data_IF_836999956750
#
_entry.id   IF_836999956750
#
_cell.length_a   1.000
_cell.length_b   1.000
_cell.length_c   1.000
_cell.angle_alpha   90.00
_cell.angle_beta   90.00
_cell.angle_gamma   90.00
#
_symmetry.space_group_name_H-M   'P 1'
#
loop_
_entity.id
_entity.type
_entity.pdbx_description
1 polymer ?
#
# COMPACT_ATOMS: atom_id res chain seq x y z
N UNK A 1 -4.93 -5.00 -2.42
CA UNK A 1 -6.18 -3.84 -1.78
C UNK A 1 -6.21 -3.72 -0.76
N UNK A 2 -7.26 -2.92 -0.13
CA UNK A 2 -7.81 -2.23 1.08
C UNK A 2 -7.17 -1.81 2.13
N UNK A 3 -6.08 -1.84 1.64
CA UNK A 3 -5.35 -0.49 2.77
C UNK A 3 -4.28 0.35 2.20
N UNK A 4 -3.39 1.39 2.94
CA UNK A 4 -3.27 2.06 2.33
C UNK A 4 -1.44 1.55 2.10
N UNK A 5 -0.78 0.81 2.47
CA UNK A 5 0.23 0.05 2.34
C UNK A 5 0.39 -0.81 0.92
N UNK A 6 -0.64 -0.88 0.16
CA UNK A 6 -0.34 -1.16 -1.52
C UNK A 6 -1.24 -0.24 -2.05
N UNK A 7 -2.14 0.81 -2.00
CA UNK A 7 -2.42 1.83 -2.75
C UNK A 7 -1.32 3.18 -3.10
N UNK A 8 -0.47 3.52 -1.45
CA UNK A 8 0.31 4.34 -1.80
C UNK A 8 1.69 3.86 -2.62
N UNK A 9 2.28 2.75 -2.50
CA UNK A 9 3.10 2.36 -3.77
C UNK A 9 2.62 2.67 -4.80
N UNK A 10 1.55 2.09 -5.54
CA UNK A 10 0.78 1.98 -6.74
C UNK A 10 0.35 3.30 -7.10
N UNK A 11 0.24 4.49 -6.77
CA UNK A 11 0.08 5.58 -6.59
C UNK A 11 1.65 6.21 -7.06
N UNK A 12 2.62 6.09 -5.64
CA UNK A 12 3.31 7.02 -6.40
C UNK A 12 4.73 6.18 -7.81
N UNK A 13 4.07 4.43 -7.96
CA UNK A 13 4.86 3.88 -9.58
C UNK A 13 3.98 5.25 -10.50
N UNK A 14 2.93 5.38 -10.47
CA UNK A 14 1.78 5.80 -11.50
C UNK A 14 2.16 7.38 -11.60
N UNK A 15 2.87 8.07 -10.47
CA UNK A 15 3.16 9.58 -10.48
C UNK A 15 4.91 9.71 -11.04
N UNK A 16 5.70 8.56 -10.84
CA UNK A 16 6.60 8.55 -11.48
C UNK A 16 7.19 8.18 -12.89
N UNK A 17 5.99 7.34 -13.44
CA UNK A 17 5.83 7.16 -14.35
C UNK A 17 5.29 8.16 -15.37
N UNK A 18 3.90 8.96 -15.08
CA UNK A 18 3.51 10.04 -15.28
C UNK A 18 4.95 11.17 -15.80
N UNK A 19 5.64 11.48 -14.58
CA UNK A 19 6.68 12.19 -14.42
C UNK A 19 7.68 11.96 -15.67
N UNK A 20 8.36 10.92 -15.98
CA UNK A 20 8.87 10.66 -16.98
C UNK A 20 8.38 10.31 -18.25
N UNK A 21 6.77 10.21 -18.64
CA UNK A 21 6.35 9.83 -19.77
C UNK A 21 5.12 10.26 -19.39
N UNK A 22 4.93 11.86 -20.19
CA UNK A 22 3.58 12.38 -19.68
C UNK A 22 2.35 11.89 -20.77
N UNK A 23 2.68 11.20 -21.39
CA UNK A 23 1.68 10.62 -22.64
C UNK A 23 1.57 9.76 -22.05
N UNK A 24 1.87 8.65 -20.93
CA UNK A 24 1.53 7.51 -20.50
C UNK A 24 -0.10 7.45 -20.11
N UNK A 25 -0.78 6.63 -20.87
CA UNK A 25 -2.45 6.37 -20.35
C UNK A 25 -2.36 5.18 -19.00
N UNK A 26 -3.03 5.70 -18.13
CA UNK A 26 -2.30 4.96 -16.57
C UNK A 26 -3.76 4.50 -16.30
N UNK A 27 -4.58 2.95 -15.99
CA UNK A 27 -5.62 2.91 -15.39
C UNK A 27 -5.17 1.87 -14.26
N UNK A 28 -5.84 1.73 -12.89
CA UNK A 28 -6.06 1.37 -12.02
C UNK A 28 -7.03 0.60 -11.83
N UNK A 29 -6.61 -0.86 -11.24
CA UNK A 29 -7.33 -2.22 -10.87
C UNK A 29 -7.51 -2.44 -9.27
N UNK A 30 -8.48 -2.23 -8.70
CA UNK A 30 -9.10 -2.22 -7.80
C UNK A 30 -9.68 -3.16 -7.12
N UNK A 31 -10.33 -3.61 -5.71
CA UNK A 31 -11.12 -4.41 -4.93
C UNK A 31 -12.53 -3.65 -4.85
N UNK A 32 -13.62 -3.43 -5.45
CA UNK A 32 -15.21 -3.12 -5.19
C UNK A 32 -15.08 -2.89 -3.60
N UNK A 33 -15.45 -1.49 -3.66
CA UNK A 33 -16.17 -1.17 -1.80
C UNK A 33 -14.74 -1.02 -1.29
N UNK A 34 -14.03 -0.73 -1.12
CA UNK A 34 -12.01 -0.90 -0.78
C UNK A 34 -11.82 0.34 -0.84
N UNK A 35 -11.14 1.24 -0.22
CA UNK A 35 -10.44 2.26 0.42
C UNK A 35 -9.59 2.69 -1.14
N UNK A 36 -9.22 1.48 -1.86
CA UNK A 36 -8.75 2.19 -3.64
C UNK A 36 -9.67 3.00 -4.14
N UNK A 37 -10.82 2.49 -3.95
CA UNK A 37 -11.74 3.34 -5.06
C UNK A 37 -12.17 4.49 -4.77
N UNK A 38 -11.65 5.37 -3.68
CA UNK A 38 -11.90 6.35 -3.08
C UNK A 38 -10.30 7.20 -3.41
N UNK A 39 -9.32 6.33 -2.80
CA UNK A 39 -8.32 6.84 -2.72
C UNK A 39 -7.40 7.32 -4.61
N UNK A 40 -7.90 6.48 -5.08
CA UNK A 40 -7.09 6.43 -6.76
C UNK A 40 -7.82 7.78 -7.22
N UNK A 41 -9.22 7.71 -7.46
CA UNK A 41 -9.63 9.20 -7.91
C UNK A 41 -9.05 10.24 -7.11
N UNK A 42 -9.02 10.19 -5.91
CA UNK A 42 -8.47 11.17 -5.15
C UNK A 42 -6.81 11.90 -5.61
N UNK A 43 -6.55 10.42 -6.13
CA UNK A 43 -4.95 11.04 -6.75
C UNK A 43 -4.83 11.00 -8.22
N UNK A 44 -6.20 11.59 -9.04
CA UNK A 44 -6.16 11.96 -10.29
C UNK A 44 -6.09 10.59 -11.52
N UNK A 45 -6.52 9.80 -10.61
CA UNK A 45 -5.97 8.67 -11.89
C UNK A 45 -7.75 7.59 -11.99
N UNK A 46 -7.62 7.12 -12.92
CA UNK A 46 -9.12 6.59 -13.33
C UNK A 46 -8.45 4.75 -12.61
N UNK A 47 -9.85 3.77 -12.35
CA UNK A 47 -9.67 3.31 -11.58
C UNK A 47 -11.18 2.13 -12.21
N UNK A 48 -11.10 1.10 -12.05
CA UNK A 48 -11.91 -0.32 -12.36
C UNK A 48 -11.85 -0.82 -11.19
N UNK A 49 -13.11 -1.16 -11.01
CA UNK A 49 -13.61 -2.25 -9.45
C UNK A 49 -13.45 -3.62 -10.27
N UNK A 50 -13.50 -4.60 -9.42
CA UNK A 50 -13.36 -5.94 -9.65
C UNK A 50 -13.67 -6.75 -8.09
N UNK A 51 -14.88 -8.00 -7.87
CA UNK A 51 -15.35 -8.17 -6.96
C UNK A 51 -14.46 -9.11 -6.51
N UNK A 52 -13.46 -9.09 -5.65
CA UNK A 52 -12.59 -9.85 -5.42
C UNK A 52 -12.70 -9.98 -3.59
N UNK A 53 -12.76 -11.06 -3.20
CA UNK A 53 -12.74 -11.21 -1.52
C UNK A 53 -11.79 -12.12 -0.94
N UNK A 54 -10.97 -11.75 0.36
CA UNK A 54 -10.15 -12.71 1.27
C UNK A 54 -10.85 -14.14 1.11
N UNK A 55 -9.84 -14.99 0.99
CA UNK A 55 -10.33 -16.17 1.75
C UNK A 55 -10.61 -15.96 2.95
N UNK A 56 -11.63 -16.75 4.11
CA UNK A 56 -11.63 -17.16 5.23
C UNK A 56 -11.35 -18.37 5.72
N UNK A 57 -9.77 -18.04 6.19
CA UNK A 57 -9.11 -19.21 7.09
C UNK A 57 -9.93 -20.40 8.22
N UNK A 58 -10.75 -19.94 8.43
CA UNK A 58 -11.30 -20.80 9.84
C UNK A 58 -12.68 -21.06 9.06
N UNK A 59 -13.63 -20.65 8.01
CA UNK A 59 -14.62 -21.25 7.93
C UNK A 59 -14.40 -21.82 6.16
N UNK A 60 -13.96 -22.67 5.36
CA UNK A 60 -13.96 -23.03 4.32
C UNK A 60 -15.02 -23.32 3.31
N UNK A 61 -16.31 -23.50 4.07
CA UNK A 61 -17.60 -23.47 2.91
C UNK A 61 -18.02 -22.18 2.40
N UNK A 62 -17.51 -21.04 3.50
CA UNK A 62 -17.43 -19.50 3.13
C UNK A 62 -16.91 -19.27 1.81
N UNK A 63 -15.74 -20.19 1.46
CA UNK A 63 -15.24 -19.83 0.46
C UNK A 63 -15.95 -19.94 -1.03
N UNK A 64 -16.84 -21.05 -1.06
CA UNK A 64 -17.10 -21.07 -2.68
C UNK A 64 -18.20 -19.95 -3.28
N UNK A 65 -18.34 -18.94 -2.34
CA UNK A 65 -18.36 -17.21 -2.94
C UNK A 65 -17.09 -16.77 -3.61
N UNK A 66 -16.21 -16.92 -2.44
CA UNK A 66 -15.05 -16.52 -3.04
C UNK A 66 -14.64 -17.00 -4.32
N UNK A 67 -14.56 -18.28 -4.72
CA UNK A 67 -14.43 -19.04 -6.10
C UNK A 67 -15.36 -18.28 -6.76
N UNK A 68 -16.34 -18.22 -6.97
CA UNK A 68 -17.35 -17.07 -7.97
C UNK A 68 -16.94 -16.19 -8.17
N UNK A 69 -16.68 -15.31 -6.78
CA UNK A 69 -15.86 -13.65 -7.34
C UNK A 69 -14.72 -13.76 -7.96
N UNK A 70 -13.93 -14.56 -7.75
CA UNK A 70 -12.50 -14.94 -8.69
C UNK A 70 -12.84 -15.54 -9.96
N UNK A 71 -13.74 -15.93 -9.94
CA UNK A 71 -14.05 -16.01 -11.60
C UNK A 71 -14.73 -15.36 -12.47
N UNK A 72 -15.46 -14.56 -11.56
CA UNK A 72 -16.14 -13.09 -12.31
C UNK A 72 -14.99 -12.30 -12.30
N UNK A 73 -14.05 -12.06 -11.41
CA UNK A 73 -12.76 -10.95 -11.48
C UNK A 73 -11.89 -11.27 -12.53
N UNK A 74 -12.04 -12.58 -12.83
CA UNK A 74 -11.16 -12.93 -13.84
C UNK A 74 -11.57 -13.01 -15.25
N UNK A 75 -13.26 -12.71 -15.30
CA UNK A 75 -13.71 -12.20 -16.89
C UNK A 75 -13.74 -10.84 -16.58
N UNK A 76 -13.70 -10.37 -15.78
CA UNK A 76 -13.60 -8.62 -15.56
C UNK A 76 -12.80 -8.23 -15.95
N UNK A 77 -11.20 -8.43 -15.36
CA UNK A 77 -10.48 -8.24 -15.60
C UNK A 77 -9.50 -8.73 -17.05
N UNK A 78 -10.19 -9.38 -17.63
CA UNK A 78 -9.82 -9.78 -19.35
C UNK A 78 -10.65 -8.90 -20.27
N UNK A 79 -11.81 -8.80 -20.07
CA UNK A 79 -12.17 -7.28 -20.49
C UNK A 79 -11.93 -6.15 -20.23
N UNK A 80 -11.62 -5.83 -19.12
CA UNK A 80 -10.50 -4.55 -18.71
C UNK A 80 -9.38 -4.51 -19.73
N UNK A 81 -8.69 -5.54 -19.99
CA UNK A 81 -7.23 -5.44 -20.12
C UNK A 81 -7.52 -5.53 -21.88
N UNK A 82 -8.55 -6.44 -22.20
CA UNK A 82 -8.76 -5.78 -23.87
C UNK A 82 -8.87 -4.77 -23.81
N UNK A 83 -9.72 -3.90 -23.46
CA UNK A 83 -10.47 -2.60 -24.20
C UNK A 83 -9.30 -1.74 -23.66
N UNK A 84 -8.54 -1.27 -22.48
CA UNK A 84 -7.63 -0.55 -22.15
C UNK A 84 -6.19 -1.11 -23.32
N UNK A 85 -5.60 -2.47 -23.37
CA UNK A 85 -4.69 -2.75 -24.14
C UNK A 85 -3.40 -2.43 -23.45
N UNK A 86 -3.02 -2.60 -22.47
CA UNK A 86 -1.94 -2.22 -21.80
C UNK A 86 -0.26 -2.69 -22.17
N UNK A 87 0.56 -1.86 -22.08
CA UNK A 87 1.79 -2.38 -22.70
C UNK A 87 2.00 -3.46 -21.29
N UNK A 88 2.24 -2.81 -19.84
CA UNK A 88 2.62 -3.57 -19.16
C UNK A 88 1.60 -3.32 -17.94
N UNK A 89 1.50 -4.64 -17.32
CA UNK A 89 0.73 -4.54 -15.70
C UNK A 89 1.48 -5.11 -15.07
N UNK A 90 1.65 -3.91 -13.77
CA UNK A 90 1.86 -4.00 -12.39
C UNK A 90 1.38 -4.19 -11.68
N UNK A 91 1.83 -5.20 -10.22
CA UNK A 91 1.09 -5.64 -9.40
C UNK A 91 1.80 -4.83 -8.18
N UNK A 92 0.74 -4.33 -6.99
CA UNK A 92 1.84 -3.94 -5.88
C UNK A 92 0.79 -5.07 -4.68
N UNK A 93 0.72 -5.97 -4.61
CA UNK A 93 -0.27 -7.27 -4.47
C UNK A 93 -1.60 -7.10 -4.07
N UNK A 94 -2.32 -7.34 -2.90
CA UNK A 94 -3.55 -7.23 -2.46
C UNK A 94 -4.64 -8.19 -3.53
N UNK A 95 -5.93 -8.33 -3.05
CA UNK A 95 -6.72 -8.74 -3.86
C UNK A 95 -6.72 -8.71 -5.18
N UNK A 96 -6.95 -7.60 -5.41
CA UNK A 96 -7.17 -7.47 -6.98
C UNK A 96 -5.99 -7.40 -7.75
N UNK A 97 -4.99 -7.95 -7.33
CA UNK A 97 -3.29 -8.14 -8.31
C UNK A 97 -3.68 -9.69 -8.82
N UNK A 98 -4.08 -10.35 -8.16
CA UNK A 98 -4.15 -11.74 -8.42
C UNK A 98 -5.03 -12.09 -9.28
N UNK A 99 -5.92 -12.14 -9.86
CA UNK A 99 -6.72 -11.91 -10.95
C UNK A 99 -6.61 -11.12 -12.21
N UNK A 100 -5.96 -10.19 -11.84
CA UNK A 100 -5.49 -9.03 -12.64
C UNK A 100 -4.17 -8.98 -13.72
N UNK A 101 -3.21 -10.03 -12.81
CA UNK A 101 -1.80 -10.00 -13.02
C UNK A 101 -1.95 -11.42 -13.76
N UNK A 102 -2.56 -12.74 -13.21
CA UNK A 102 -2.42 -13.61 -14.00
C UNK A 102 -3.22 -13.64 -15.13
N UNK A 103 -4.46 -12.67 -15.52
CA UNK A 103 -5.30 -12.80 -16.68
C UNK A 103 -3.64 -11.85 -17.96
N UNK A 104 -3.20 -10.74 -17.47
CA UNK A 104 -2.43 -10.01 -18.00
C UNK A 104 -1.02 -10.74 -18.71
N UNK A 105 -0.57 -12.05 -17.60
CA UNK A 105 0.36 -12.84 -18.31
C UNK A 105 -0.26 -14.05 -19.06
N UNK A 106 -1.28 -14.56 -18.71
CA UNK A 106 -1.44 -15.28 -19.89
C UNK A 106 -2.24 -14.62 -21.43
N UNK A 107 -2.49 -13.65 -21.55
CA UNK A 107 -2.37 -12.78 -22.73
C UNK A 107 -1.47 -12.47 -23.28
N UNK A 108 -0.43 -12.80 -22.39
CA UNK A 108 0.93 -12.57 -23.03
C UNK A 108 1.41 -10.91 -22.58
N UNK A 109 0.91 -10.20 -21.92
CA UNK A 109 1.15 -8.78 -21.37
C UNK A 109 2.03 -8.76 -20.36
N UNK A 110 3.42 -8.53 -20.26
CA UNK A 110 4.25 -8.38 -19.03
C UNK A 110 4.19 -7.66 -18.14
N UNK A 111 4.30 -8.82 -16.88
CA UNK A 111 3.89 -8.10 -15.34
C UNK A 111 5.02 -7.90 -14.85
N UNK A 112 4.74 -7.38 -14.04
CA UNK A 112 5.77 -6.64 -12.62
C UNK A 112 5.00 -6.62 -11.83
N UNK A 113 5.98 -7.05 -10.30
CA UNK A 113 5.53 -7.23 -8.69
C UNK A 113 6.64 -5.97 -8.12
N UNK A 114 5.59 -5.52 -7.16
CA UNK A 114 6.49 -4.72 -6.40
C UNK A 114 6.14 -5.28 -5.10
N UNK A 115 6.89 -5.92 -4.01
CA UNK A 115 7.03 -6.20 -2.86
C UNK A 115 7.50 -5.12 -1.46
N UNK A 116 6.76 -4.57 -0.75
CA UNK A 116 6.49 -3.47 0.30
C UNK A 116 6.87 -3.61 1.36
N UNK A 117 7.04 -5.33 1.56
CA UNK A 117 7.62 -5.61 3.33
C UNK A 117 8.54 -6.71 2.72
N UNK A 118 9.03 -7.73 3.90
CA UNK A 118 10.26 -8.26 4.30
C UNK A 118 10.09 -9.50 4.38
N UNK A 119 8.53 -9.53 4.52
CA UNK A 119 7.81 -10.82 4.10
C UNK A 119 6.61 -10.85 3.10
N UNK A 120 6.92 -11.74 2.05
CA UNK A 120 6.07 -11.70 0.52
C UNK A 120 4.76 -12.45 0.61
N UNK A 121 3.76 -11.29 0.59
CA UNK A 121 2.14 -11.55 0.74
C UNK A 121 2.12 -12.85 -0.29
N UNK A 122 0.72 -13.61 0.13
CA UNK A 122 0.98 -14.35 -0.55
C UNK A 122 0.51 -14.30 -2.45
N UNK A 123 -0.14 -12.87 -2.51
CA UNK A 123 -0.55 -12.67 -3.80
C UNK A 123 0.55 -12.49 -4.82
N UNK A 124 1.86 -12.08 -4.09
CA UNK A 124 3.02 -11.79 -4.93
C UNK A 124 3.75 -13.37 -5.56
N UNK A 125 3.68 -14.33 -3.89
CA UNK A 125 4.16 -15.17 -4.04
C UNK A 125 3.75 -16.32 -5.24
N UNK A 126 2.49 -16.34 -5.26
CA UNK A 126 1.69 -16.74 -6.60
C UNK A 126 1.80 -16.11 -8.09
N UNK A 127 2.25 -15.30 -8.04
CA UNK A 127 2.05 -14.43 -9.08
C UNK A 127 4.37 -14.50 -9.66
N UNK A 128 4.61 -14.81 -9.35
CA UNK A 128 6.03 -14.36 -8.78
C UNK A 128 6.61 -15.34 -10.23
N UNK A 129 6.07 -16.64 -10.03
CA UNK A 129 7.31 -17.35 -11.29
C UNK A 129 6.83 -16.84 -12.95
N UNK A 130 5.80 -15.91 -12.65
CA UNK A 130 5.11 -15.87 -14.18
C UNK A 130 5.61 -14.08 -14.50
N UNK A 131 5.88 -13.19 -13.31
CA UNK A 131 6.53 -12.08 -13.55
C UNK A 131 7.71 -11.52 -14.10
N UNK A 132 7.79 -10.49 -15.17
CA UNK A 132 9.29 -10.55 -15.46
C UNK A 132 9.97 -9.83 -15.44
N UNK A 133 9.54 -9.12 -14.21
CA UNK A 133 10.51 -8.56 -12.89
C UNK A 133 9.85 -8.63 -11.41
N UNK A 134 10.14 -8.70 -10.64
CA UNK A 134 9.96 -8.69 -9.13
C UNK A 134 10.79 -7.37 -8.23
N UNK A 135 10.26 -6.18 -8.07
CA UNK A 135 10.54 -5.12 -7.48
C UNK A 135 10.64 -5.18 -5.97
N UNK A 136 11.87 -5.66 -5.00
CA UNK A 136 11.43 -5.55 -3.77
C UNK A 136 12.20 -4.19 -2.85
N UNK A 137 11.45 -4.40 -1.70
CA UNK A 137 12.07 -3.34 -0.34
C UNK A 137 13.04 -3.67 0.47
N UNK A 138 13.64 -4.83 0.27
CA UNK A 138 14.38 -5.50 1.54
C UNK A 138 14.87 -6.57 0.65
N UNK A 139 16.32 -6.81 1.26
CA UNK A 139 17.52 -8.25 1.05
C UNK A 139 16.64 -9.38 1.42
N UNK A 140 17.21 -10.15 1.18
CA UNK A 140 16.61 -11.65 1.48
C UNK A 140 15.45 -12.25 0.98
N UNK A 141 15.18 -11.53 -0.41
CA UNK A 141 13.86 -11.92 -0.65
C UNK A 141 14.05 -13.17 -1.98
N UNK A 142 14.98 -13.64 -2.13
CA UNK A 142 15.32 -15.36 -3.10
C UNK A 142 14.56 -16.37 -2.14
N UNK A 143 14.48 -16.25 -1.37
CA UNK A 143 13.42 -17.28 0.18
C UNK A 143 11.87 -17.21 -0.84
N UNK A 144 11.53 -16.42 -0.88
CA UNK A 144 10.04 -15.88 -1.86
C UNK A 144 10.14 -16.05 -3.34
N UNK A 145 11.12 -15.60 -3.80
CA UNK A 145 10.98 -15.20 -5.32
C UNK A 145 11.91 -15.70 -5.80
N UNK A 146 12.08 -15.54 -7.33
CA UNK A 146 13.20 -16.31 -8.15
C UNK A 146 13.86 -15.24 -8.29
N UNK A 147 15.46 -15.45 -8.26
CA UNK A 147 16.36 -14.92 -8.06
C UNK A 147 17.19 -13.97 -9.19
N UNK A 148 16.64 -14.75 -10.19
CA UNK A 148 17.13 -13.72 -11.55
C UNK A 148 15.77 -12.64 -11.75
N UNK A 149 14.36 -12.47 -10.90
CA UNK A 149 13.57 -11.77 -11.50
C UNK A 149 13.79 -10.81 -10.49
N UNK A 150 14.68 -10.90 -9.44
CA UNK A 150 14.79 -9.69 -7.97
C UNK A 150 15.10 -8.34 -8.95
N UNK A 151 14.50 -7.42 -8.18
CA UNK A 151 15.52 -5.76 -8.69
C UNK A 151 15.38 -5.19 -6.78
N UNK A 152 16.06 -5.02 -6.34
CA UNK A 152 16.37 -4.39 -5.09
C UNK A 152 15.62 -3.27 -5.72
N UNK A 153 14.93 -2.28 -5.25
CA UNK A 153 14.66 -1.00 -5.37
C UNK A 153 14.18 -0.06 -4.30
N UNK A 154 13.80 -0.53 -3.08
CA UNK A 154 13.53 -0.12 -1.84
C UNK A 154 11.77 0.29 -2.23
N UNK A 155 11.36 0.78 -1.22
CA UNK A 155 9.81 1.25 -1.03
C UNK A 155 9.40 2.66 -2.45
N UNK A 156 8.61 2.56 -2.70
CA UNK A 156 8.09 3.56 -3.91
C UNK A 156 7.44 4.66 -2.99
N UNK A 157 8.17 5.81 -2.48
CA UNK A 157 8.11 6.84 -1.87
C UNK A 157 6.70 8.00 -2.58
N UNK A 158 6.00 8.39 -1.91
CA UNK A 158 5.57 9.84 -2.47
C UNK A 158 6.67 10.59 -2.72
N UNK A 159 6.18 11.64 -4.13
CA UNK A 159 7.34 12.89 -4.35
C UNK A 159 7.48 13.40 -3.51
N UNK A 160 5.65 14.00 -3.05
CA UNK A 160 6.03 15.22 -1.97
C UNK A 160 6.84 15.04 -0.64
N UNK A 161 6.86 13.34 -0.56
CA UNK A 161 8.05 13.86 0.61
C UNK A 161 9.36 13.90 0.25
N UNK A 162 9.89 13.87 -1.04
CA UNK A 162 11.16 14.08 -1.08
C UNK A 162 11.62 16.11 -1.24
N UNK A 163 10.53 16.65 -1.47
CA UNK A 163 10.42 17.72 -1.77
C UNK A 163 10.29 18.42 -0.22
N UNK A 164 10.13 18.14 0.79
CA UNK A 164 9.98 19.51 1.86
C UNK A 164 10.70 19.96 1.76
N UNK A 165 10.73 21.40 1.63
CA UNK A 165 11.08 22.78 1.93
C UNK A 165 10.95 23.49 3.03
N UNK A 166 10.09 23.10 4.02
CA UNK A 166 10.31 23.64 5.45
C UNK A 166 11.17 23.06 6.11
N UNK A 167 11.72 23.94 6.73
CA UNK A 167 12.64 23.81 8.11
C UNK A 167 12.14 23.15 9.30
N UNK A 168 13.59 23.03 10.48
CA UNK A 168 12.56 22.21 11.44
C UNK A 168 11.64 22.97 12.13
N UNK A 169 12.30 24.74 11.73
CA UNK A 169 11.46 25.38 13.14
C UNK A 169 10.08 26.09 12.44
N UNK A 170 9.97 26.00 11.04
CA UNK A 170 8.72 26.54 10.38
C UNK A 170 7.43 25.28 10.50
N UNK A 171 7.87 24.09 10.37
CA UNK A 171 7.26 22.63 10.39
C UNK A 171 7.09 22.52 12.08
N UNK A 172 7.84 23.27 13.35
CA UNK A 172 7.03 22.88 14.57
C UNK A 172 5.91 23.98 14.92
N UNK A 173 7.10 24.89 14.62
CA UNK A 173 5.44 26.49 14.36
C UNK A 173 4.34 25.97 13.70
N UNK A 174 4.09 25.60 12.67
CA UNK A 174 3.16 25.03 11.99
C UNK A 174 2.02 23.81 12.48
N UNK A 175 2.95 23.24 13.42
CA UNK A 175 2.52 21.94 14.00
C UNK A 175 1.50 22.21 15.63
N UNK A 176 1.90 23.55 16.17
CA UNK A 176 1.86 24.15 17.27
C UNK A 176 3.12 23.62 18.45
N UNK A 177 4.26 23.33 17.89
CA UNK A 177 4.77 22.97 18.58
C UNK A 177 6.11 24.14 18.89
N UNK A 178 6.91 23.92 20.26
CA UNK A 178 8.23 24.57 20.82
C UNK A 178 9.27 24.15 19.84
N UNK A 179 10.06 24.58 18.64
CA UNK A 179 11.24 24.48 18.22
C UNK A 179 12.56 24.71 18.80
N UNK A 180 12.40 24.71 19.72
CA UNK A 180 13.97 24.99 20.90
C UNK A 180 13.95 23.14 21.76
N UNK A 181 12.75 22.61 21.90
CA UNK A 181 12.49 21.33 22.37
C UNK A 181 12.61 20.00 21.35
N UNK A 182 13.19 18.95 21.78
CA UNK A 182 12.94 17.36 21.16
C UNK A 182 11.48 17.37 20.79
N UNK A 183 11.24 16.83 19.71
CA UNK A 183 9.98 15.85 19.27
C UNK A 183 10.72 15.27 19.23
N UNK A 184 9.65 13.92 20.36
CA UNK A 184 9.37 12.65 19.49
C UNK A 184 8.24 12.36 19.19
N UNK A 185 8.03 11.70 17.72
CA UNK A 185 6.91 11.20 16.95
C UNK A 185 6.73 9.94 17.60
N UNK A 186 5.32 9.59 17.85
CA UNK A 186 5.02 7.83 17.86
C UNK A 186 3.77 7.93 17.21
N UNK A 187 3.75 7.26 16.41
CA UNK A 187 3.01 6.72 14.80
C UNK A 187 2.90 4.77 14.50
N UNK A 188 1.30 4.99 15.22
CA UNK A 188 0.72 3.78 15.27
C UNK A 188 0.30 3.21 13.99
N UNK A 189 0.52 4.22 13.00
CA UNK A 189 -0.56 3.74 11.31
C UNK A 189 -1.42 4.30 11.32
N UNK A 190 -2.46 4.20 10.38
CA UNK A 190 -3.91 4.81 9.96
C UNK A 190 -4.95 4.64 11.03
N UNK A 191 -5.14 3.24 11.49
CA UNK A 191 -5.83 2.46 12.41
C UNK A 191 -5.29 2.69 13.74
N UNK A 192 -3.90 2.76 13.63
CA UNK A 192 -3.87 2.77 15.29
C UNK A 192 -2.74 1.45 15.50
N UNK A 193 -1.84 1.00 16.28
CA UNK A 193 -1.60 0.28 17.21
C UNK A 193 -1.39 -0.12 18.50
N UNK A 194 -2.18 -1.13 19.13
CA UNK A 194 -3.26 -1.17 20.06
C UNK A 194 -1.82 -1.37 21.34
N UNK A 195 -0.55 -2.27 21.08
CA UNK A 195 0.22 -2.64 21.95
C UNK A 195 0.86 -0.99 22.29
N UNK A 196 1.41 -0.44 21.08
CA UNK A 196 2.05 0.95 21.31
C UNK A 196 1.11 1.73 22.31
N UNK A 197 -0.44 1.49 21.98
CA UNK A 197 -1.11 2.79 22.22
C UNK A 197 -0.91 2.65 23.99
N UNK A 198 -1.20 1.04 24.49
CA UNK A 198 -0.97 0.82 25.86
C UNK A 198 0.66 1.24 26.65
N UNK A 199 1.33 0.75 25.49
CA UNK A 199 2.64 1.24 26.44
C UNK A 199 2.94 2.81 26.63
N UNK A 200 2.57 3.39 25.43
CA UNK A 200 2.48 5.02 25.96
C UNK A 200 1.62 5.53 26.80
N UNK A 201 0.57 4.92 27.28
CA UNK A 201 -0.82 5.33 28.34
C UNK A 201 -0.13 5.17 29.62
N UNK A 202 0.15 3.98 29.87
CA UNK A 202 1.54 3.15 30.62
C UNK A 202 2.19 4.43 31.37
N UNK A 203 3.00 4.85 30.71
CA UNK A 203 4.02 6.04 30.45
C UNK A 203 3.84 7.20 30.78
N UNK A 204 2.68 7.59 30.66
CA UNK A 204 2.41 8.96 30.72
C UNK A 204 2.86 9.81 31.41
N UNK A 205 2.93 9.66 32.84
CA UNK A 205 3.39 10.36 34.29
C UNK A 205 4.70 10.77 33.79
N UNK A 206 5.75 9.50 33.48
CA UNK A 206 6.92 9.97 32.57
C UNK A 206 7.31 10.44 31.97
N UNK A 207 6.37 10.37 30.58
CA UNK A 207 6.44 11.66 29.36
C UNK A 207 5.74 13.09 30.21
N UNK A 208 5.22 13.16 31.18
CA UNK A 208 4.82 14.53 31.45
C UNK A 208 5.84 15.20 32.43
N UNK A 209 6.84 14.45 32.82
CA UNK A 209 7.99 14.60 33.75
C UNK A 209 9.06 15.41 32.08
N UNK A 210 8.74 14.82 31.59
CA UNK A 210 9.86 15.49 30.70
C UNK A 210 9.97 16.56 29.97
N UNK A 211 10.36 17.95 30.64
CA UNK A 211 10.20 19.76 30.08
C UNK A 211 10.95 19.48 29.06
N UNK A 212 12.03 19.03 28.59
CA UNK A 212 12.53 19.67 27.53
C UNK A 212 12.43 18.75 25.82
N UNK A 213 11.64 17.60 26.42
CA UNK A 213 10.90 16.83 25.40
C UNK A 213 9.49 17.45 25.17
N UNK A 214 9.27 17.28 23.81
CA UNK A 214 7.35 17.16 23.23
C UNK A 214 7.29 15.90 22.41
N UNK A 215 6.00 15.73 22.58
CA UNK A 215 5.64 13.98 21.94
C UNK A 215 4.63 14.14 21.22
N UNK A 216 4.38 13.84 19.50
CA UNK A 216 3.36 14.09 19.03
C UNK A 216 3.27 12.56 18.93
N UNK A 217 1.98 12.38 18.79
CA UNK A 217 1.59 10.59 19.10
C UNK A 217 -0.03 10.76 18.34
N UNK A 218 0.34 10.05 17.36
CA UNK A 218 -0.35 9.44 16.19
C UNK A 218 -1.33 8.30 16.57
N UNK A 219 -2.48 7.96 17.97
CA UNK A 219 -2.67 6.95 18.50
C UNK A 219 -4.30 6.33 17.26
N UNK A 220 -4.16 7.13 16.08
CA UNK A 220 -4.91 6.05 14.90
C UNK A 220 -6.55 6.18 15.47
N UNK A 221 -7.18 5.87 13.97
CA UNK A 221 -8.91 6.24 14.02
C UNK A 221 -9.70 5.71 14.95
N UNK A 222 -9.19 4.26 15.42
CA UNK A 222 -9.88 3.55 16.55
C UNK A 222 -9.79 3.68 17.70
N UNK A 223 -8.47 4.85 18.36
CA UNK A 223 -8.47 5.30 19.56
C UNK A 223 -7.87 6.31 19.91
N UNK A 224 -8.50 7.41 18.99
CA UNK A 224 -8.45 8.90 19.07
C UNK A 224 -9.22 9.58 20.64
N UNK A 225 -10.51 8.59 20.07
CA UNK A 225 -11.69 9.14 21.09
C UNK A 225 -11.57 8.40 22.31
N UNK A 226 -11.05 7.76 23.20
CA UNK A 226 -10.90 6.71 24.42
C UNK A 226 -9.30 7.51 24.45
N UNK A 227 -8.42 7.92 23.72
CA UNK A 227 -6.85 8.30 24.44
C UNK A 227 -7.22 9.75 24.54
N UNK A 228 -8.25 10.63 24.13
CA UNK A 228 -8.15 12.03 24.00
C UNK A 228 -8.86 12.63 25.57
N UNK A 229 -9.54 11.54 26.35
CA UNK A 229 -10.25 11.44 27.94
C UNK A 229 -9.26 11.24 28.70
#
# INVERSE_FOLDING_TARGET
GGTGGHIFPAVSIANAIREKRPDAEILFVGAEGRMEMQRVPAAGYEIKGLPVAGFDRKHLWRNVSVVIKLLRSRIMARRIIKAFRPMVAVGVGGYASGPTLDVAGKMGIPTLLQEQNSYAGVTNKLLAKKARRICVAYDGMERFFPADRILFTGNPVRQNLLHITLTRQEAAQQMGLDPAKRTVLIVGGSLGARSMNESVLQQLELIRQQTDVQFVWQTGKYYSEAIAQ
#
